data_IF_415911553787
#
_entry.id   IF_415911553787
#
_cell.length_a   1.000
_cell.length_b   1.000
_cell.length_c   1.000
_cell.angle_alpha   90.00
_cell.angle_beta   90.00
_cell.angle_gamma   90.00
#
_symmetry.space_group_name_H-M   'P 1'
#
loop_
_entity.id
_entity.type
_entity.pdbx_description
1 polymer ?
#
# COMPACT_ATOMS: atom_id res chain seq x y z
N UNK A 1 39.30 14.81 6.62
CA UNK A 1 37.80 14.00 6.67
C UNK A 1 37.21 14.08 5.21
N UNK A 2 37.11 12.64 4.23
CA UNK A 2 37.20 12.65 3.34
C UNK A 2 35.36 13.09 2.95
N UNK A 3 35.30 14.23 2.20
CA UNK A 3 33.57 14.58 1.94
C UNK A 3 32.70 13.78 1.62
N UNK A 4 31.47 13.35 2.01
CA UNK A 4 30.69 12.46 1.39
C UNK A 4 30.10 12.78 -0.12
N UNK A 5 30.50 12.46 -0.68
CA UNK A 5 29.88 12.68 -2.54
C UNK A 5 28.49 12.64 -2.17
N UNK A 6 27.80 13.75 -2.67
CA UNK A 6 26.12 13.86 -2.73
C UNK A 6 25.53 12.83 -3.33
N UNK A 7 24.46 12.03 -2.90
CA UNK A 7 24.45 11.29 -3.23
C UNK A 7 23.67 11.45 -4.97
N UNK A 8 23.86 10.77 -6.01
CA UNK A 8 23.88 11.02 -7.26
C UNK A 8 22.43 10.86 -8.02
N UNK A 9 21.87 11.24 -8.54
CA UNK A 9 20.05 11.15 -8.96
C UNK A 9 20.10 9.36 -9.77
N UNK A 10 20.95 8.95 -9.69
CA UNK A 10 20.77 7.51 -10.32
C UNK A 10 20.96 6.93 -9.21
N UNK A 11 20.84 6.88 -8.06
CA UNK A 11 21.21 6.41 -6.93
C UNK A 11 19.33 6.12 -5.89
N UNK A 12 18.54 6.66 -6.76
CA UNK A 12 17.05 6.01 -6.17
C UNK A 12 16.53 5.32 -7.07
N UNK A 13 15.80 4.46 -6.00
CA UNK A 13 15.29 2.85 -6.66
C UNK A 13 13.93 3.74 -8.23
N UNK A 14 13.63 4.72 -8.40
CA UNK A 14 12.57 4.73 -9.35
C UNK A 14 12.95 6.45 -9.67
N UNK A 15 13.17 6.35 -11.06
CA UNK A 15 13.70 7.74 -11.17
C UNK A 15 13.11 8.89 -11.06
N UNK A 16 12.90 9.89 -10.71
CA UNK A 16 12.17 11.26 -10.22
C UNK A 16 11.24 11.45 -11.56
N UNK A 17 12.00 11.15 -12.91
CA UNK A 17 11.25 11.41 -14.16
C UNK A 17 9.88 10.40 -13.94
N UNK A 18 10.01 9.73 -13.26
CA UNK A 18 8.59 8.37 -13.83
C UNK A 18 7.94 8.96 -12.78
N UNK A 19 7.95 8.98 -11.40
CA UNK A 19 7.32 9.49 -10.68
C UNK A 19 6.50 10.79 -10.90
N UNK A 20 7.11 11.75 -11.26
CA UNK A 20 6.81 13.11 -11.62
C UNK A 20 5.80 12.71 -12.51
N UNK A 21 5.72 11.94 -13.64
CA UNK A 21 4.74 11.79 -14.70
C UNK A 21 3.73 11.38 -14.25
N UNK A 22 3.69 10.76 -13.32
CA UNK A 22 2.51 9.98 -12.75
C UNK A 22 1.51 10.62 -11.83
N UNK A 23 2.64 11.91 -11.61
CA UNK A 23 1.66 12.83 -10.54
C UNK A 23 0.97 13.69 -10.61
N UNK A 24 -0.29 13.89 -10.37
CA UNK A 24 -1.43 15.06 -10.79
C UNK A 24 -1.13 16.37 -9.49
N UNK A 25 -0.70 17.45 -10.09
CA UNK A 25 -0.06 18.85 -9.06
C UNK A 25 -1.63 19.21 -8.67
N UNK A 26 -1.48 19.69 -7.34
CA UNK A 26 -2.51 20.63 -6.95
C UNK A 26 -4.37 19.36 -6.74
N UNK A 27 -4.22 17.99 -6.98
CA UNK A 27 -4.75 16.79 -6.08
C UNK A 27 -5.18 17.68 -4.81
N UNK A 28 -6.44 17.38 -4.46
CA UNK A 28 -6.47 17.36 -3.04
C UNK A 28 -8.13 16.93 -3.00
N UNK A 29 -7.79 16.41 -1.55
CA UNK A 29 -8.79 15.09 -0.59
C UNK A 29 -10.15 15.64 -0.79
N UNK A 30 -11.10 15.09 -1.10
CA UNK A 30 -12.57 15.88 -1.75
C UNK A 30 -13.52 15.38 0.17
N UNK A 31 -14.52 16.19 0.20
CA UNK A 31 -15.54 16.35 1.00
C UNK A 31 -15.91 14.89 1.29
N UNK A 32 -15.47 14.12 2.43
CA UNK A 32 -16.81 13.07 2.80
C UNK A 32 -18.11 13.02 2.37
N UNK A 33 -18.64 12.00 1.67
CA UNK A 33 -20.18 11.97 1.95
C UNK A 33 -20.31 11.14 3.36
N UNK A 34 -21.67 11.05 3.71
CA UNK A 34 -21.86 10.82 5.06
C UNK A 34 -21.96 9.07 5.18
N UNK A 35 -21.83 8.56 3.71
CA UNK A 35 -21.38 7.07 3.74
C UNK A 35 -20.66 6.70 4.06
N UNK A 36 -19.21 7.36 3.78
CA UNK A 36 -17.75 7.16 4.33
C UNK A 36 -17.91 6.69 5.45
N UNK A 37 -16.40 5.85 5.78
CA UNK A 37 -16.17 5.65 6.59
C UNK A 37 -15.29 6.32 7.82
N UNK A 38 -15.95 6.45 8.88
CA UNK A 38 -15.34 7.77 9.44
C UNK A 38 -13.83 7.35 10.27
N UNK A 39 -12.94 7.68 9.61
CA UNK A 39 -11.54 6.86 9.70
C UNK A 39 -10.57 8.25 10.02
N UNK A 40 -10.01 8.32 11.09
CA UNK A 40 -9.03 9.81 11.30
C UNK A 40 -8.29 10.01 9.98
N UNK A 41 -7.79 11.16 9.88
CA UNK A 41 -6.42 11.08 8.94
C UNK A 41 -6.90 10.52 7.21
N UNK A 42 -7.90 10.19 6.88
CA UNK A 42 -8.00 9.10 5.55
C UNK A 42 -8.29 10.48 4.73
N UNK A 43 -7.41 10.52 3.48
CA UNK A 43 -7.22 11.16 2.49
C UNK A 43 -8.26 10.70 1.35
N UNK A 44 -8.99 10.58 0.50
CA UNK A 44 -10.04 10.11 -0.17
C UNK A 44 -10.37 11.28 -1.31
N UNK A 45 -9.29 10.84 -3.08
CA UNK A 45 -8.96 11.68 -3.51
C UNK A 45 -10.28 11.28 -4.71
N UNK A 46 -10.82 9.82 -4.83
CA UNK A 46 -11.87 9.78 -5.86
C UNK A 46 -12.61 8.59 -4.83
N UNK A 47 -14.00 9.31 -4.73
CA UNK A 47 -15.37 8.24 -4.32
C UNK A 47 -15.31 6.88 -5.61
N UNK A 48 -15.60 5.82 -4.57
CA UNK A 48 -16.18 4.83 -4.97
C UNK A 48 -16.84 4.73 -6.04
N UNK A 49 -16.68 4.51 -7.77
CA UNK A 49 -17.52 4.20 -8.23
C UNK A 49 -17.77 3.29 -8.96
N UNK A 50 -19.52 3.23 -9.24
CA UNK A 50 -19.85 1.58 -9.79
C UNK A 50 -19.15 0.79 -10.78
N UNK A 51 -19.21 -0.49 -10.45
CA UNK A 51 -18.89 -1.41 -11.87
C UNK A 51 -17.12 -1.22 -12.06
N UNK A 52 -16.56 -0.32 -10.64
CA UNK A 52 -14.84 -0.17 -10.64
C UNK A 52 -14.31 -1.46 -9.36
N UNK A 53 -13.40 -2.06 -10.14
CA UNK A 53 -12.59 -2.79 -8.94
C UNK A 53 -11.66 -1.94 -8.42
N UNK A 54 -11.44 -2.39 -7.01
CA UNK A 54 -10.22 -1.66 -6.30
C UNK A 54 -9.15 -2.28 -5.44
N UNK A 55 -8.03 -2.14 -5.38
CA UNK A 55 -7.36 -2.93 -4.61
C UNK A 55 -6.12 -1.89 -3.24
N UNK A 56 -6.59 -2.40 -2.17
CA UNK A 56 -5.40 -1.95 -1.53
C UNK A 56 -4.18 -2.77 -0.95
N UNK A 57 -3.00 -1.46 -1.02
CA UNK A 57 -1.85 -1.93 -0.44
C UNK A 57 -1.60 -1.62 1.17
N UNK A 58 -1.26 -2.20 1.85
CA UNK A 58 -1.27 -2.29 3.70
C UNK A 58 -0.06 -2.32 4.04
N UNK A 59 0.80 -1.34 4.60
CA UNK A 59 1.88 -1.61 5.23
C UNK A 59 1.38 -1.43 7.10
N UNK A 60 1.29 -2.52 7.38
CA UNK A 60 1.24 -2.31 8.93
C UNK A 60 2.35 -1.98 9.76
N UNK A 61 2.56 -1.10 11.03
CA UNK A 61 3.54 -1.13 12.18
C UNK A 61 2.76 -1.12 13.30
N UNK A 62 3.95 -1.12 13.85
CA UNK A 62 3.53 -1.46 15.69
C UNK A 62 2.54 -0.41 16.10
N UNK A 63 1.97 1.13 15.53
CA UNK A 63 1.40 1.74 16.39
C UNK A 63 1.54 2.20 17.81
N UNK A 64 2.75 2.50 17.68
CA UNK A 64 3.25 3.31 19.40
C UNK A 64 3.63 4.51 18.68
N UNK A 65 3.89 5.45 19.62
CA UNK A 65 4.24 7.02 18.95
C UNK A 65 5.86 6.77 18.40
N UNK A 66 6.43 5.96 18.81
CA UNK A 66 8.01 5.86 18.21
C UNK A 66 8.60 4.76 17.32
N UNK A 67 6.93 4.26 16.43
CA UNK A 67 7.31 3.67 15.64
C UNK A 67 7.45 4.19 14.12
N UNK A 68 7.16 3.39 13.25
CA UNK A 68 6.76 3.89 11.65
C UNK A 68 5.77 4.16 11.86
N UNK A 69 5.28 4.36 11.03
CA UNK A 69 3.38 4.87 10.51
C UNK A 69 2.79 3.40 9.84
N UNK A 70 1.48 2.97 10.43
CA UNK A 70 0.89 1.86 9.44
C UNK A 70 0.53 3.06 8.27
N UNK A 71 0.23 2.30 7.03
CA UNK A 71 -0.28 3.35 5.77
C UNK A 71 -1.02 1.80 4.76
N UNK A 72 -2.33 2.23 4.36
CA UNK A 72 -2.48 2.01 3.37
C UNK A 72 -2.69 3.34 2.26
N UNK A 73 -2.60 2.50 1.35
CA UNK A 73 -3.16 3.30 -0.13
C UNK A 73 -3.76 2.27 -0.86
N UNK A 74 -5.53 3.26 -1.56
CA UNK A 74 -6.78 2.54 -1.95
C UNK A 74 -6.08 2.78 -3.80
N UNK A 75 -5.82 1.55 -4.76
CA UNK A 75 -6.31 2.52 -6.12
C UNK A 75 -7.32 1.69 -6.76
N UNK A 76 -7.66 1.91 -8.23
CA UNK A 76 -8.69 1.81 -8.82
C UNK A 76 -8.03 1.09 -10.07
N UNK A 77 -8.36 -0.22 -9.73
CA UNK A 77 -7.47 -1.52 -10.53
C UNK A 77 -7.13 -1.31 -11.68
N UNK A 78 -7.89 -0.99 -12.64
CA UNK A 78 -8.38 -0.92 -14.24
C UNK A 78 -7.46 0.44 -14.73
N UNK A 79 -7.67 1.98 -14.34
CA UNK A 79 -7.16 3.75 -14.41
C UNK A 79 -5.61 2.71 -13.91
N UNK A 80 -5.29 2.40 -12.24
CA UNK A 80 -4.03 2.41 -11.67
C UNK A 80 -4.20 3.78 -10.51
N UNK A 81 -5.55 4.12 -10.87
CA UNK A 81 -5.24 5.60 -10.27
C UNK A 81 -5.28 5.73 -8.35
N UNK A 82 -4.57 6.38 -7.71
CA UNK A 82 -4.48 6.24 -6.27
C UNK A 82 -5.77 7.13 -6.16
N UNK A 83 -7.12 6.21 -5.62
CA UNK A 83 -8.31 7.19 -4.52
C UNK A 83 -8.07 7.58 -3.38
N UNK A 84 -7.65 6.96 -2.60
CA UNK A 84 -7.36 7.28 -1.35
C UNK A 84 -5.80 6.51 -0.90
N UNK A 85 -5.95 7.10 0.15
CA UNK A 85 -4.50 6.54 1.42
C UNK A 85 -4.77 6.99 3.23
N UNK A 86 -4.15 6.28 3.60
CA UNK A 86 -4.06 6.73 4.98
C UNK A 86 -2.82 6.44 5.83
N UNK A 87 -2.31 6.56 6.73
CA UNK A 87 -1.44 6.99 7.37
C UNK A 87 -1.41 7.60 8.91
N UNK A 88 -0.53 6.86 9.80
CA UNK A 88 -0.99 7.21 11.10
C UNK A 88 -0.18 6.07 11.84
N UNK A 89 -0.23 6.30 13.27
CA UNK A 89 0.00 5.76 14.19
C UNK A 89 -1.14 5.14 14.58
N UNK A 90 -1.52 3.57 14.16
CA UNK A 90 -2.48 2.81 14.62
C UNK A 90 -2.03 1.56 15.09
N UNK A 91 -2.87 0.61 16.36
CA UNK A 91 -2.53 -0.41 16.92
C UNK A 91 -2.82 -1.30 15.52
N UNK A 92 -2.03 -2.75 15.31
CA UNK A 92 -2.50 -3.29 14.05
C UNK A 92 -3.88 -3.66 14.29
N UNK A 93 -4.93 -3.94 15.39
CA UNK A 93 -6.57 -4.59 14.96
C UNK A 93 -7.06 -3.29 14.59
N UNK A 94 -7.15 -1.89 15.06
CA UNK A 94 -7.51 -0.82 14.38
C UNK A 94 -7.09 -0.66 13.23
N UNK A 95 -5.83 -1.22 12.75
CA UNK A 95 -5.73 -0.54 11.32
C UNK A 95 -6.59 -1.81 10.44
N UNK A 96 -6.55 -2.76 10.89
CA UNK A 96 -7.07 -3.98 10.25
C UNK A 96 -8.41 -3.84 10.27
N UNK A 97 -9.42 -3.13 11.37
CA UNK A 97 -10.35 -2.72 10.85
C UNK A 97 -10.79 -1.60 9.74
N UNK A 98 -9.70 -0.62 9.91
CA UNK A 98 -10.04 0.17 9.13
C UNK A 98 -9.82 0.11 7.34
N UNK A 99 -8.74 -0.66 7.48
CA UNK A 99 -8.58 -1.63 6.03
C UNK A 99 -9.76 -2.33 5.49
N UNK A 100 -10.23 -3.06 6.16
CA UNK A 100 -11.91 -3.73 5.95
C UNK A 100 -12.84 -2.78 6.10
N UNK A 101 -12.76 -1.50 6.75
CA UNK A 101 -14.06 -0.53 6.33
C UNK A 101 -13.57 0.00 4.89
N UNK A 102 -12.39 0.51 4.71
CA UNK A 102 -12.24 1.28 3.50
C UNK A 102 -12.42 0.03 1.76
N UNK A 103 -12.04 -1.56 2.12
CA UNK A 103 -12.22 -2.54 1.08
C UNK A 103 -13.62 -2.91 0.95
N UNK A 104 -14.39 -2.57 1.99
CA UNK A 104 -16.32 -2.53 1.93
C UNK A 104 -16.42 -1.68 1.31
N UNK A 105 -16.10 -0.21 1.58
CA UNK A 105 -16.85 1.28 0.86
C UNK A 105 -16.10 0.97 -0.70
N UNK A 106 -15.19 0.39 -1.11
CA UNK A 106 -14.64 0.46 -2.22
C UNK A 106 -15.06 -0.97 -2.96
N UNK A 107 -15.92 -1.32 -2.84
CA UNK A 107 -16.51 -2.28 -3.42
C UNK A 107 -16.19 -3.59 -3.00
N UNK A 108 -15.76 -3.88 -2.08
CA UNK A 108 -15.00 -5.48 -1.46
C UNK A 108 -13.83 -5.72 -2.59
N UNK A 109 -12.67 -4.35 -2.58
CA UNK A 109 -11.42 -3.90 -2.73
C UNK A 109 -10.39 -5.48 -2.44
N UNK A 110 -9.83 -5.81 -3.20
CA UNK A 110 -8.97 -6.95 -2.69
C UNK A 110 -7.70 -6.21 -1.41
N UNK A 111 -7.12 -7.08 -0.62
CA UNK A 111 -6.46 -6.49 0.39
C UNK A 111 -4.61 -7.34 0.21
N UNK A 112 -4.11 -6.46 -0.12
CA UNK A 112 -2.58 -7.06 0.32
C UNK A 112 -1.82 -6.43 1.59
N UNK A 113 -1.56 -7.26 2.10
CA UNK A 113 -0.96 -7.17 3.63
C UNK A 113 0.07 -7.46 3.22
N UNK A 114 1.44 -6.49 3.73
CA UNK A 114 2.90 -6.72 4.05
C UNK A 114 2.92 -7.72 5.03
N UNK A 115 3.58 -8.93 5.08
CA UNK A 115 3.27 -10.21 5.90
C UNK A 115 4.05 -10.11 7.12
N UNK A 116 5.33 -9.45 7.28
CA UNK A 116 6.24 -9.19 7.86
C UNK A 116 5.54 -8.57 9.29
N UNK A 117 6.16 -9.19 10.57
CA UNK A 117 5.87 -8.33 11.84
C UNK A 117 4.18 -8.37 12.29
N UNK A 118 4.06 -7.06 12.38
CA UNK A 118 2.47 -6.59 12.33
C UNK A 118 1.74 -7.26 11.49
N UNK A 119 2.27 -7.32 10.22
CA UNK A 119 0.79 -7.88 9.41
C UNK A 119 0.19 -9.32 9.48
N UNK A 120 1.15 -9.96 10.60
CA UNK A 120 0.44 -11.46 10.59
C UNK A 120 -0.60 -10.89 11.69
N UNK A 121 -0.55 -10.19 12.50
CA UNK A 121 -2.07 -9.86 12.90
C UNK A 121 -3.12 -9.10 12.55
N UNK A 122 -2.65 -8.23 11.63
CA UNK A 122 -3.44 -8.00 10.88
C UNK A 122 -3.88 -8.91 9.62
N UNK A 123 -3.42 -9.46 9.04
CA UNK A 123 -4.13 -10.91 8.52
C UNK A 123 -4.92 -11.97 9.08
N UNK A 124 -4.78 -12.20 10.78
CA UNK A 124 -5.30 -13.06 11.02
C UNK A 124 -6.98 -12.53 11.77
N UNK A 125 -6.65 -10.95 11.85
CA UNK A 125 -7.83 -10.10 12.20
C UNK A 125 -8.69 -10.18 11.22
N UNK A 126 -8.16 -9.78 9.97
CA UNK A 126 -9.10 -9.42 8.63
C UNK A 126 -9.94 -10.91 8.32
N UNK A 127 -8.73 -12.51 8.67
CA UNK A 127 -9.45 -13.34 8.58
C UNK A 127 -10.41 -13.55 9.17
N UNK A 128 -10.41 -13.48 10.54
CA UNK A 128 -11.55 -13.91 11.56
C UNK A 128 -13.01 -12.71 11.16
N UNK A 129 -12.57 -11.52 10.79
CA UNK A 129 -13.68 -10.51 10.77
C UNK A 129 -14.19 -9.99 9.13
N UNK A 130 -13.01 -10.09 8.79
CA UNK A 130 -13.44 -9.78 7.30
C UNK A 130 -14.11 -10.76 6.16
N UNK A 131 -15.72 -11.06 6.66
CA UNK A 131 -16.58 -12.11 5.98
C UNK A 131 -16.98 -11.58 4.68
N UNK A 132 -16.44 -12.28 3.35
CA UNK A 132 -16.58 -11.61 2.09
C UNK A 132 -15.56 -11.18 1.12
N UNK A 133 -14.52 -11.14 1.73
CA UNK A 133 -13.05 -10.16 1.59
C UNK A 133 -12.68 -11.48 1.67
N UNK A 134 -11.61 -11.23 -0.02
CA UNK A 134 -10.54 -12.43 -0.34
C UNK A 134 -9.49 -12.09 -0.09
N UNK A 135 -8.66 -12.57 0.66
CA UNK A 135 -7.11 -12.10 0.88
C UNK A 135 -6.44 -12.11 -0.46
N UNK A 136 -5.62 -11.14 -0.86
CA UNK A 136 -4.52 -11.53 -2.14
C UNK A 136 -3.29 -12.50 -1.01
N UNK A 137 -2.88 -13.09 -2.77
CA UNK A 137 -1.65 -13.67 -2.08
C UNK A 137 -0.17 -12.91 -2.54
N UNK A 138 0.53 -13.36 -1.94
CA UNK A 138 2.09 -13.02 -2.47
C UNK A 138 2.67 -13.49 -3.53
N UNK A 139 3.95 -13.92 -3.75
CA UNK A 139 5.02 -14.58 -4.98
C UNK A 139 4.94 -16.27 -4.19
N UNK A 140 4.75 -16.29 -3.03
CA UNK A 140 4.87 -18.01 -2.54
C UNK A 140 3.33 -18.28 -2.37
N UNK A 141 2.46 -17.63 -2.73
CA UNK A 141 1.00 -18.42 -3.16
C UNK A 141 0.01 -18.37 -1.20
N UNK A 142 1.04 -17.41 -0.43
CA UNK A 142 0.22 -17.33 0.64
C UNK A 142 0.07 -15.88 1.02
N UNK A 143 -1.16 -16.08 1.97
CA UNK A 143 -1.88 -14.45 1.86
C UNK A 143 -0.87 -13.70 2.68
N UNK A 144 -1.10 -12.52 1.72
CA UNK A 144 -0.38 -11.19 2.15
C UNK A 144 1.21 -11.28 1.55
N UNK A 145 2.05 -10.31 1.60
CA UNK A 145 3.13 -10.38 1.02
C UNK A 145 4.37 -10.36 1.73
N UNK A 146 5.51 -11.32 1.76
CA UNK A 146 6.82 -11.30 2.05
C UNK A 146 7.77 -10.29 1.74
N UNK A 147 7.93 -9.45 2.51
CA UNK A 147 9.11 -8.31 2.28
C UNK A 147 10.23 -8.92 2.80
N UNK A 148 11.14 -10.32 2.16
CA UNK A 148 11.96 -10.38 2.14
C UNK A 148 13.04 -9.09 1.00
N UNK A 149 14.45 -9.27 1.55
CA UNK A 149 15.34 -8.67 -0.07
C UNK A 149 14.44 -9.17 -1.49
N UNK A 150 14.45 -10.07 -1.85
CA UNK A 150 13.98 -10.05 -2.61
C UNK A 150 12.47 -9.57 -3.31
N UNK A 151 11.91 -10.12 -2.46
CA UNK A 151 10.24 -9.55 -1.78
C UNK A 151 10.22 -8.17 -1.79
N UNK A 152 11.16 -7.26 -1.30
CA UNK A 152 10.93 -5.93 -1.57
C UNK A 152 11.31 -5.39 -2.52
N UNK A 153 12.55 -6.16 -3.48
CA UNK A 153 12.95 -6.03 -4.64
C UNK A 153 11.66 -5.94 -6.13
N UNK A 154 11.34 -7.15 -5.66
CA UNK A 154 9.97 -7.30 -6.32
C UNK A 154 9.24 -6.36 -6.56
N UNK A 155 8.70 -5.85 -5.21
CA UNK A 155 7.74 -4.73 -5.12
C UNK A 155 8.22 -3.68 -5.84
N UNK A 156 9.18 -2.68 -5.61
CA UNK A 156 9.83 -1.70 -5.89
C UNK A 156 9.68 -2.16 -7.31
N UNK A 157 10.15 -3.24 -8.35
CA UNK A 157 10.39 -3.23 -9.46
C UNK A 157 9.32 -3.26 -10.32
N UNK A 158 7.64 -3.68 -9.44
CA UNK A 158 6.54 -3.29 -10.25
C UNK A 158 5.66 -1.93 -10.32
N UNK A 159 6.56 -1.48 -9.13
CA UNK A 159 6.16 0.14 -8.96
C UNK A 159 6.67 0.61 -9.88
N UNK A 160 7.91 0.48 -9.94
CA UNK A 160 9.08 1.58 -11.05
C UNK A 160 8.60 1.12 -12.63
N UNK A 161 8.24 -0.34 -12.85
CA UNK A 161 7.51 -0.50 -14.12
C UNK A 161 6.48 -0.04 -14.38
N UNK A 162 5.62 0.03 -13.15
CA UNK A 162 3.88 1.41 -13.42
C UNK A 162 4.40 2.39 -13.40
N UNK A 163 5.05 2.98 -12.67
CA UNK A 163 5.61 4.44 -13.20
C UNK A 163 6.14 4.72 -14.33
N UNK A 164 7.20 3.86 -14.83
CA UNK A 164 7.85 4.43 -15.85
C UNK A 164 6.94 3.97 -17.32
N UNK A 165 5.88 3.18 -17.44
CA UNK A 165 5.09 2.86 -18.41
C UNK A 165 3.89 3.97 -18.33
N UNK A 166 3.45 4.56 -17.16
CA UNK A 166 2.19 5.38 -16.82
C UNK A 166 1.09 4.77 -16.74
N UNK A 167 1.09 3.76 -15.88
CA UNK A 167 0.11 2.52 -15.49
C UNK A 167 -0.60 3.15 -14.10
N UNK A 168 -0.20 4.15 -13.43
CA UNK A 168 -0.74 4.76 -12.19
C UNK A 168 -0.28 5.85 -12.13
N UNK A 169 -1.70 6.59 -11.41
CA UNK A 169 -1.49 8.00 -11.15
C UNK A 169 -1.71 8.54 -9.48
N UNK A 170 -0.73 9.36 -9.35
CA UNK A 170 -0.60 9.65 -7.94
C UNK A 170 -1.31 11.12 -7.55
N UNK A 171 -2.08 11.14 -6.49
CA UNK A 171 -2.51 12.17 -6.33
C UNK A 171 -2.27 12.94 -4.60
N UNK A 172 -1.95 11.63 -4.19
CA UNK A 172 -0.77 11.90 -2.82
C UNK A 172 0.48 12.69 -2.89
N UNK A 173 0.65 13.90 -2.27
CA UNK A 173 1.86 14.61 -2.55
C UNK A 173 3.20 13.61 -1.75
N UNK A 174 2.16 13.22 -0.38
CA UNK A 174 3.13 12.62 0.49
C UNK A 174 3.67 11.36 0.13
N UNK A 175 2.68 10.74 -0.85
CA UNK A 175 3.01 9.15 -1.77
C UNK A 175 4.30 10.04 -2.39
N UNK A 176 3.65 10.19 -3.55
CA UNK A 176 5.08 11.03 -4.17
C UNK A 176 6.32 11.62 -3.74
N UNK A 177 6.61 12.18 -2.78
CA UNK A 177 7.36 12.16 -2.02
C UNK A 177 8.64 11.49 -1.72
N UNK A 178 7.86 10.43 -0.69
CA UNK A 178 8.29 9.39 -0.52
C UNK A 178 9.12 8.10 -1.62
N UNK A 179 8.01 7.93 -2.56
CA UNK A 179 8.86 7.56 -3.94
C UNK A 179 9.66 7.59 -4.26
N UNK A 180 9.96 9.05 -4.50
CA UNK A 180 11.17 9.94 -5.10
C UNK A 180 12.41 9.80 -4.21
N UNK A 181 12.07 9.37 -3.13
CA UNK A 181 13.51 9.41 -2.22
C UNK A 181 13.63 7.88 -1.69
N UNK A 182 13.02 7.38 -2.16
CA UNK A 182 13.58 5.85 -2.27
C UNK A 182 15.33 5.85 -2.75
N UNK A 183 15.96 5.37 -1.73
CA UNK A 183 17.35 4.58 -2.31
C UNK A 183 17.41 3.28 -2.61
N UNK A 184 17.96 3.56 -4.22
CA UNK A 184 18.06 2.22 -5.19
C UNK A 184 18.83 0.80 -4.25
N UNK A 185 19.63 0.96 -3.39
CA UNK A 185 20.51 0.25 -2.89
C UNK A 185 19.76 -0.93 -1.38
N UNK A 186 19.44 0.36 -0.49
CA UNK A 186 18.65 -0.19 0.18
C UNK A 186 17.23 -0.13 -0.09
N UNK A 187 16.65 0.19 -0.65
CA UNK A 187 15.38 0.26 -0.65
C UNK A 187 13.96 0.48 0.17
N UNK A 188 14.90 1.76 1.13
CA UNK A 188 14.43 2.03 1.81
C UNK A 188 14.55 4.21 1.89
N UNK A 189 13.71 4.87 2.70
CA UNK A 189 13.77 5.88 2.72
C UNK A 189 15.30 6.33 3.42
N UNK A 190 15.91 7.31 3.06
CA UNK A 190 17.15 8.12 4.00
C UNK A 190 16.71 8.38 5.54
N UNK A 191 17.58 7.93 5.94
CA UNK A 191 17.69 8.85 7.38
C UNK A 191 17.16 10.00 7.71
N UNK A 192 15.66 9.63 8.61
CA UNK A 192 14.70 10.80 9.37
C UNK A 192 13.70 10.59 8.50
N UNK A 193 13.47 10.43 7.19
CA UNK A 193 12.62 10.27 6.47
C UNK A 193 11.63 8.89 6.69
N UNK A 194 10.64 9.09 6.14
CA UNK A 194 9.60 7.82 6.04
C UNK A 194 9.56 7.46 4.69
N UNK A 195 8.92 6.15 4.58
CA UNK A 195 8.63 4.98 3.20
C UNK A 195 7.04 4.37 3.48
N UNK A 196 6.53 4.73 4.58
CA UNK A 196 5.49 3.69 4.66
C UNK A 196 4.24 3.81 3.50
N UNK A 197 3.98 5.15 3.14
CA UNK A 197 3.21 5.62 2.45
C UNK A 197 3.87 4.78 0.71
N UNK A 198 4.87 4.50 0.55
CA UNK A 198 5.57 4.47 -0.55
C UNK A 198 5.52 3.09 -0.88
N UNK A 199 5.97 2.35 0.34
CA UNK A 199 5.51 0.62 0.39
C UNK A 199 3.90 0.53 0.64
N UNK A 200 3.21 0.79 1.17
CA UNK A 200 2.02 0.87 0.68
C UNK A 200 1.52 1.09 -0.68
N UNK A 201 1.96 2.14 -1.22
CA UNK A 201 1.61 2.33 -3.00
C UNK A 201 2.10 1.54 -3.65
N UNK A 202 3.20 0.87 -3.04
CA UNK A 202 4.09 -0.24 -4.30
C UNK A 202 3.46 -1.72 -3.80
N UNK A 203 2.97 -1.63 -2.39
CA UNK A 203 1.71 -2.77 -2.38
C UNK A 203 0.57 -2.61 -3.31
N UNK A 204 -0.11 -1.78 -3.56
CA UNK A 204 -1.12 -1.66 -4.21
C UNK A 204 -0.81 -1.56 -5.95
N UNK A 205 0.00 -1.54 -5.65
CA UNK A 205 0.47 -1.75 -7.28
C UNK A 205 0.68 -2.73 -7.75
N UNK A 206 1.55 -3.75 -6.68
CA UNK A 206 1.41 -5.74 -6.75
C UNK A 206 0.20 -5.88 -7.18
N UNK A 207 -0.83 -5.31 -6.08
CA UNK A 207 -2.38 -5.53 -6.17
C UNK A 207 -2.94 -6.31 -7.14
N UNK A 208 -2.67 -4.70 -8.03
CA UNK A 208 -3.45 -4.99 -9.32
C UNK A 208 -3.13 -6.36 -9.80
N UNK A 209 -2.37 -6.75 -10.02
CA UNK A 209 -1.97 -8.13 -10.65
C UNK A 209 -1.68 -9.24 -10.17
N UNK A 210 -2.22 -9.17 -9.00
CA UNK A 210 -2.03 -10.56 -7.78
C UNK A 210 -3.33 -11.35 -7.81
N UNK A 211 -3.10 -12.43 -7.54
CA UNK A 211 -4.55 -13.49 -7.83
C UNK A 211 -4.92 -13.42 -6.11
N UNK A 212 -6.12 -13.63 -6.67
CA UNK A 212 -7.26 -13.43 -5.47
C UNK A 212 -7.40 -15.03 -4.57
N UNK A 213 -6.82 -15.25 -3.49
CA UNK A 213 -7.62 -16.59 -3.20
C UNK A 213 -9.10 -17.16 -2.69
N UNK A 214 -9.07 -18.54 -3.08
CA UNK A 214 -10.77 -18.53 -3.31
C UNK A 214 -11.46 -18.92 -2.08
N UNK A 215 -10.68 -18.85 -1.24
CA UNK A 215 -10.81 -19.36 0.70
C UNK A 215 -9.78 -18.78 1.65
N UNK A 216 -9.82 -18.64 2.59
CA UNK A 216 -9.51 -18.38 3.53
C UNK A 216 -8.38 -19.66 3.53
N UNK A 217 -7.27 -20.14 3.66
CA UNK A 217 -6.42 -21.31 4.57
C UNK A 217 -5.72 -20.96 5.85
N UNK A 218 -6.24 -21.79 6.17
CA UNK A 218 -5.39 -21.64 7.90
C UNK A 218 -4.17 -21.77 7.58
N UNK A 219 -3.66 -21.73 8.92
CA UNK A 219 -1.90 -21.02 8.51
C UNK A 219 -1.79 -22.72 9.01
N UNK A 220 -2.38 -23.85 9.53
CA UNK A 220 -2.23 -25.30 9.40
C UNK A 220 -2.47 -25.50 8.10
N UNK A 221 -2.73 -25.24 7.36
CA UNK A 221 -3.51 -25.99 5.84
C UNK A 221 -4.25 -26.36 5.48
N UNK A 222 -5.68 -26.35 6.62
CA UNK A 222 -6.83 -26.64 6.41
C UNK A 222 -7.69 -25.65 6.06
N UNK A 223 -8.45 -26.04 4.96
CA UNK A 223 -9.36 -25.51 4.16
C UNK A 223 -10.76 -24.77 4.95
N UNK A 224 -10.82 -23.77 5.26
CA UNK A 224 -12.41 -23.49 5.80
C UNK A 224 -13.51 -22.82 4.74
N UNK A 225 -14.46 -23.62 4.64
CA UNK A 225 -15.25 -23.20 3.98
C UNK A 225 -16.44 -21.91 3.93
#
# INVERSE_FOLDING_TARGET
MPGKTPPRTLDKRIPAVWVQQCFVELAAPVSLPPEAPAIPGLNVFVEPQPGHKYVIGADPAEGNPTSDDSALCVLDADPGAQVAELAGKFEPSVFADYALQLAQWYYKAGILVERNNHGHAVLLWLRDHGKGLQPLVGSDDKPGWLSSSLGKTQLYDKCANACKNGEVTLYSFATYSQLASIDGSTLRAPAGEHDDRADAFALACTARTTRKLRFWIRIDGETIE
#
